data_IF_018505519343
#
_entry.id   IF_018505519343
#
_cell.length_a   1.000
_cell.length_b   1.000
_cell.length_c   1.000
_cell.angle_alpha   90.00
_cell.angle_beta   90.00
_cell.angle_gamma   90.00
#
_symmetry.space_group_name_H-M   'P 1'
#
loop_
_entity.id
_entity.type
_entity.pdbx_description
1 polymer ?
#
# COMPACT_ATOMS: atom_id res chain seq x y z
N UNK A 1 -2.06 -3.35 5.19
CA UNK A 1 -2.91 -3.03 3.82
C UNK A 1 -3.63 -2.18 3.54
N UNK A 2 -3.99 -1.85 2.03
CA UNK A 2 -4.28 -0.62 1.98
C UNK A 2 -5.97 -0.66 0.88
N UNK A 3 -6.80 0.26 1.00
CA UNK A 3 -7.92 0.14 0.27
C UNK A 3 -8.30 1.82 -0.41
N UNK A 4 -7.71 2.00 -1.62
CA UNK A 4 -7.18 2.67 -2.78
C UNK A 4 -8.43 3.01 -3.49
N UNK A 5 -9.46 4.14 -3.97
CA UNK A 5 -9.51 4.95 -4.46
C UNK A 5 -9.58 5.61 -5.51
N UNK A 6 -8.93 5.45 -6.88
CA UNK A 6 -7.98 6.21 -7.58
C UNK A 6 -9.05 6.92 -8.60
N UNK A 7 -8.85 8.70 -8.87
CA UNK A 7 -9.40 9.00 -9.51
C UNK A 7 -8.43 9.88 -10.46
N UNK A 8 -7.59 9.78 -10.56
CA UNK A 8 -6.67 9.97 -11.23
C UNK A 8 -5.08 9.44 -11.71
N UNK A 9 -5.64 8.34 -12.61
CA UNK A 9 -5.17 7.07 -12.84
C UNK A 9 -3.85 7.52 -13.65
N UNK A 10 -3.33 9.06 -14.05
CA UNK A 10 -1.95 8.71 -15.04
C UNK A 10 -1.02 9.77 -13.52
N UNK A 11 -1.81 10.20 -13.05
CA UNK A 11 -0.87 10.53 -11.73
C UNK A 11 -0.34 9.72 -11.04
N UNK A 12 -1.27 8.48 -10.79
CA UNK A 12 -1.55 7.52 -9.90
C UNK A 12 -0.25 6.51 -10.34
N UNK A 13 -0.06 6.67 -11.45
CA UNK A 13 1.05 5.83 -12.72
C UNK A 13 2.65 6.54 -11.80
N UNK A 14 2.93 7.45 -11.88
CA UNK A 14 3.54 8.11 -11.24
C UNK A 14 4.11 7.66 -9.61
N UNK A 15 3.14 7.81 -9.08
CA UNK A 15 3.85 7.30 -7.70
C UNK A 15 4.11 5.23 -7.87
N UNK A 16 3.37 4.76 -8.80
CA UNK A 16 3.90 3.28 -9.07
C UNK A 16 4.86 3.01 -9.33
N UNK A 17 5.52 4.04 -10.08
CA UNK A 17 6.63 3.93 -10.75
C UNK A 17 8.16 4.00 -10.08
N UNK A 18 7.84 5.12 -8.81
CA UNK A 18 8.89 4.89 -8.00
C UNK A 18 8.45 3.72 -6.72
N UNK A 19 7.21 2.87 -6.62
CA UNK A 19 7.23 2.61 -5.44
C UNK A 19 7.83 1.21 -4.89
N UNK A 20 8.40 0.35 -6.48
CA UNK A 20 9.05 -1.15 -5.54
C UNK A 20 10.14 -0.82 -5.33
N UNK A 21 10.79 0.14 -5.45
CA UNK A 21 12.75 0.31 -5.21
C UNK A 21 12.73 0.71 -4.28
N UNK A 22 11.66 1.80 -3.66
CA UNK A 22 11.57 2.21 -2.36
C UNK A 22 11.17 1.05 -1.19
N UNK A 23 10.21 0.01 -1.51
CA UNK A 23 9.86 -0.60 -1.19
C UNK A 23 10.84 -1.86 -0.41
N UNK A 24 11.77 -1.96 -1.42
CA UNK A 24 12.77 -2.73 -1.41
C UNK A 24 13.86 -2.77 -0.56
N UNK A 25 14.09 -1.06 -0.49
CA UNK A 25 15.11 -0.44 0.74
C UNK A 25 14.30 -0.94 1.86
N UNK A 26 13.05 -1.38 2.23
CA UNK A 26 12.51 -1.55 3.40
C UNK A 26 12.44 -3.26 3.52
N UNK A 27 12.87 -4.35 2.32
CA UNK A 27 12.66 -5.35 2.78
C UNK A 27 11.02 -5.57 2.58
N UNK A 28 10.56 -4.68 2.03
CA UNK A 28 8.60 -5.52 2.20
C UNK A 28 8.52 -5.66 1.10
N UNK A 29 7.28 -6.70 0.69
CA UNK A 29 7.00 -7.68 -0.19
C UNK A 29 5.71 -7.23 -0.62
N UNK A 30 5.38 -7.08 -2.32
CA UNK A 30 3.69 -7.14 -2.51
C UNK A 30 2.86 -8.40 -2.58
N UNK A 31 2.31 -8.72 -1.80
CA UNK A 31 1.38 -9.83 -1.60
C UNK A 31 0.07 -9.97 -2.83
N UNK A 32 -0.55 -9.16 -2.46
CA UNK A 32 -1.68 -8.82 -3.71
C UNK A 32 -1.56 -7.14 -4.28
N UNK A 33 -2.53 -7.48 -5.41
CA UNK A 33 -2.88 -6.17 -5.77
C UNK A 33 -3.77 -6.33 -6.61
N UNK A 34 -5.03 -5.92 -6.30
CA UNK A 34 -6.00 -6.76 -6.91
C UNK A 34 -7.64 -5.32 -7.11
N UNK A 35 -7.95 -5.26 -7.95
CA UNK A 35 -8.68 -4.11 -8.80
C UNK A 35 -10.03 -4.52 -8.54
N UNK A 36 -10.77 -5.50 -8.51
CA UNK A 36 -11.91 -5.77 -8.04
C UNK A 36 -11.86 -6.91 -7.22
N UNK A 37 -11.61 -7.10 -5.31
CA UNK A 37 -11.97 -7.90 -4.97
C UNK A 37 -12.95 -8.08 -4.55
N UNK A 38 -13.59 -9.96 -4.63
CA UNK A 38 -14.54 -10.33 -4.31
C UNK A 38 -15.19 -9.99 -2.98
N UNK A 39 -16.47 -9.09 -3.06
CA UNK A 39 -16.75 -8.82 -1.70
C UNK A 39 -17.91 -9.88 -1.14
N UNK A 40 -17.38 -10.69 0.06
CA UNK A 40 -18.27 -11.54 0.21
C UNK A 40 -19.38 -10.94 1.17
N UNK A 41 -19.50 -9.95 1.89
CA UNK A 41 -19.77 -9.44 2.96
C UNK A 41 -19.66 -7.74 3.24
N UNK A 42 -20.66 -7.03 3.06
CA UNK A 42 -20.40 -5.40 2.95
C UNK A 42 -20.76 -4.48 2.31
N UNK A 43 -19.92 -3.38 2.51
CA UNK A 43 -19.20 -2.82 1.45
C UNK A 43 -17.80 -2.82 1.44
N UNK A 44 -17.48 -2.58 0.16
CA UNK A 44 -15.92 -2.88 0.01
C UNK A 44 -15.68 -1.66 -1.23
N UNK A 45 -15.31 -0.67 -1.60
CA UNK A 45 -15.19 0.47 -1.97
C UNK A 45 -13.98 0.29 -2.15
N UNK A 46 -13.50 1.38 -3.52
CA UNK A 46 -12.21 1.57 -4.02
C UNK A 46 -11.87 0.83 -5.42
N UNK A 47 -10.62 1.34 -6.13
CA UNK A 47 -10.38 0.38 -7.11
C UNK A 47 -9.30 -0.31 -7.19
N UNK A 48 -8.64 -0.49 -5.97
CA UNK A 48 -7.50 -1.15 -5.77
C UNK A 48 -7.31 -1.67 -4.32
N UNK A 49 -7.51 -2.68 -3.84
CA UNK A 49 -6.55 -3.44 -2.65
C UNK A 49 -5.33 -3.50 -2.95
N UNK A 50 -4.83 -3.43 -1.90
CA UNK A 50 -2.58 -3.80 -2.04
C UNK A 50 -2.33 -4.59 -0.76
N UNK A 51 -2.18 -5.50 -0.65
CA UNK A 51 -1.48 -5.97 0.80
C UNK A 51 0.24 -5.96 0.48
N UNK A 52 0.90 -5.78 1.51
CA UNK A 52 2.38 -5.42 1.51
C UNK A 52 2.51 -6.52 2.72
N UNK A 53 3.44 -7.33 2.60
CA UNK A 53 4.32 -7.84 3.88
C UNK A 53 5.39 -7.19 4.44
N UNK A 54 5.67 -6.86 5.69
CA UNK A 54 6.97 -6.64 6.68
C UNK A 54 7.06 -7.56 7.10
N UNK A 55 8.67 -8.17 7.73
CA UNK A 55 9.02 -9.17 8.85
C UNK A 55 8.36 -8.73 10.38
N UNK A 56 8.37 -7.27 10.25
CA UNK A 56 8.06 -6.39 11.65
C UNK A 56 7.59 -5.04 11.11
N UNK A 57 6.60 -4.82 12.53
CA UNK A 57 5.81 -3.59 12.57
C UNK A 57 6.74 -2.39 11.59
N UNK A 58 7.84 -2.02 12.70
CA UNK A 58 8.64 -1.71 12.75
C UNK A 58 9.05 -1.10 11.49
N UNK A 59 9.52 -2.35 10.57
CA UNK A 59 9.76 -1.95 9.49
C UNK A 59 9.16 -1.64 8.13
N UNK A 60 7.83 -2.02 8.63
CA UNK A 60 6.66 -0.95 8.19
C UNK A 60 6.54 0.33 7.94
N UNK A 61 7.15 1.17 9.75
CA UNK A 61 6.67 2.08 10.10
C UNK A 61 7.75 2.95 9.21
N UNK A 62 9.35 2.40 9.05
CA UNK A 62 10.18 2.96 9.06
C UNK A 62 10.44 3.30 7.03
N UNK A 63 9.43 2.24 6.17
CA UNK A 63 9.45 2.18 5.54
C UNK A 63 8.26 3.61 5.17
N UNK A 64 7.48 3.33 5.91
CA UNK A 64 6.25 4.61 5.80
C UNK A 64 6.56 5.65 5.49
N UNK A 65 7.54 5.84 7.28
CA UNK A 65 7.72 7.40 7.36
C UNK A 65 9.05 7.52 6.67
N UNK A 66 9.37 7.11 5.82
CA UNK A 66 10.25 7.52 5.48
C UNK A 66 10.33 8.70 4.24
N UNK A 67 11.55 9.30 4.23
CA UNK A 67 11.77 10.38 3.47
C UNK A 67 11.33 10.40 2.13
N UNK A 68 11.68 9.18 1.06
CA UNK A 68 11.87 8.88 -0.04
C UNK A 68 10.52 8.02 0.00
N UNK A 69 9.45 7.79 0.41
CA UNK A 69 8.21 7.37 1.00
C UNK A 69 7.25 8.22 0.91
N UNK A 70 7.70 9.03 1.77
CA UNK A 70 6.60 10.27 1.57
C UNK A 70 6.53 11.16 0.73
N UNK A 71 7.61 11.55 -0.07
CA UNK A 71 8.10 12.13 -1.25
C UNK A 71 6.82 11.89 -2.07
N UNK A 72 6.86 10.23 -2.50
CA UNK A 72 6.86 9.77 -3.86
C UNK A 72 4.82 9.75 -2.91
N UNK A 73 4.67 9.37 -1.80
CA UNK A 73 3.18 9.00 -1.48
C UNK A 73 2.47 10.89 -2.07
N UNK A 74 2.71 11.65 -2.23
CA UNK A 74 2.26 13.15 -2.62
C UNK A 74 1.38 12.84 -4.06
N UNK A 75 2.05 11.77 -5.06
CA UNK A 75 1.05 11.53 -5.97
C UNK A 75 -0.34 10.98 -5.38
N UNK A 76 -0.13 9.83 -4.82
CA UNK A 76 -1.14 8.96 -4.38
C UNK A 76 -2.05 9.88 -3.61
N UNK A 77 -1.82 10.85 -2.56
CA UNK A 77 -2.38 11.70 -2.33
C UNK A 77 -3.05 12.31 -3.06
N UNK A 78 -2.90 13.04 -4.14
CA UNK A 78 -3.26 13.83 -5.25
C UNK A 78 -4.12 13.62 -5.96
N UNK A 79 -4.03 11.55 -6.30
CA UNK A 79 -4.21 10.98 -7.66
C UNK A 79 -5.60 10.51 -6.82
N UNK A 80 -5.75 9.84 -5.19
CA UNK A 80 -6.64 9.20 -4.92
C UNK A 80 -6.81 9.44 -3.44
N UNK A 81 -7.62 8.92 -3.20
CA UNK A 81 -8.26 9.01 -1.53
C UNK A 81 -8.46 7.53 -1.47
N UNK A 82 -8.12 6.93 0.14
CA UNK A 82 -8.47 5.64 0.60
C UNK A 82 -7.27 5.65 2.00
N UNK A 83 -7.38 4.36 2.48
CA UNK A 83 -7.19 3.93 4.04
C UNK A 83 -5.99 2.70 3.85
N UNK A 84 -5.17 3.28 5.13
CA UNK A 84 -4.25 2.42 5.23
C UNK A 84 -3.65 1.98 6.38
N UNK A 85 -3.65 0.62 6.70
CA UNK A 85 -3.81 -0.09 7.88
C UNK A 85 -2.26 -0.43 8.13
N UNK A 86 -2.02 -0.57 9.33
CA UNK A 86 -0.88 -2.07 9.43
C UNK A 86 -1.56 -2.65 10.36
N UNK A 87 -1.53 -4.31 10.09
CA UNK A 87 -2.19 -5.28 10.75
C UNK A 87 -0.98 -6.32 11.21
N UNK A 88 -0.95 -7.06 12.51
CA UNK A 88 -0.64 -8.01 12.34
C UNK A 88 -0.63 -9.32 12.24
N UNK A 89 0.09 -10.00 11.69
CA UNK A 89 -0.01 -11.65 11.46
C UNK A 89 -0.03 -12.54 13.06
N UNK A 90 -1.65 -13.44 12.90
CA UNK A 90 -1.04 -14.05 14.18
C UNK A 90 -0.07 -15.21 14.48
N UNK A 91 0.91 -15.74 13.41
CA UNK A 91 1.63 -16.36 13.57
C UNK A 91 3.00 -15.82 13.58
N UNK A 92 3.79 -15.75 14.45
CA UNK A 92 5.04 -14.99 14.33
C UNK A 92 6.30 -15.51 14.96
N UNK A 93 5.84 -16.81 15.46
CA UNK A 93 6.95 -17.61 15.58
C UNK A 93 7.76 -18.33 14.52
N UNK A 94 8.08 -18.23 14.52
CA UNK A 94 8.61 -19.05 13.48
C UNK A 94 9.57 -19.30 13.20
#
# INVERSE_FOLDING_TARGET
MAKIDIHDPALYARYEEGFLAILDNYKGRILSVDEKPLVLEGDWSGTRTVILSFRHKEEALAWYNSRDYQELAKFRFDASSGDVVIVEGIEQRG
#
